data_IF_953757774864
#
_entry.id   IF_953757774864
#
_cell.length_a   1.000
_cell.length_b   1.000
_cell.length_c   1.000
_cell.angle_alpha   90.00
_cell.angle_beta   90.00
_cell.angle_gamma   90.00
#
_symmetry.space_group_name_H-M   'P 1'
#
loop_
_entity.id
_entity.type
_entity.pdbx_description
1 polymer ?
#
# COMPACT_ATOMS: atom_id res chain seq x y z
N UNK A 1 2.23 -23.06 6.54
CA UNK A 1 2.58 -22.10 7.70
C UNK A 1 3.91 -22.50 8.54
N UNK A 2 4.93 -21.87 8.74
CA UNK A 2 6.30 -22.19 8.96
C UNK A 2 5.58 -22.32 10.83
N UNK A 3 6.52 -23.07 11.29
CA UNK A 3 6.43 -23.88 12.29
C UNK A 3 6.78 -22.60 13.67
N UNK A 4 6.29 -21.80 14.62
CA UNK A 4 6.10 -20.85 15.77
C UNK A 4 7.75 -20.95 15.95
N UNK A 5 8.46 -19.99 15.94
CA UNK A 5 9.72 -19.95 16.98
C UNK A 5 9.90 -19.86 18.15
N UNK A 6 10.75 -20.79 18.80
CA UNK A 6 11.17 -20.53 20.60
C UNK A 6 11.63 -19.28 20.74
N UNK A 7 11.65 -18.86 22.19
CA UNK A 7 11.82 -17.72 22.54
C UNK A 7 13.45 -17.61 22.38
N UNK A 8 14.56 -18.29 22.96
CA UNK A 8 15.57 -18.67 22.14
C UNK A 8 15.96 -18.39 20.79
N UNK A 9 15.15 -19.37 20.13
CA UNK A 9 15.53 -18.23 18.55
C UNK A 9 15.05 -17.40 18.04
N UNK A 10 14.00 -16.69 18.78
CA UNK A 10 13.49 -15.06 18.23
C UNK A 10 14.75 -14.42 19.20
N UNK A 11 15.44 -14.82 20.78
CA UNK A 11 16.90 -14.13 20.42
C UNK A 11 17.78 -13.78 19.73
N UNK A 12 18.36 -15.23 19.17
CA UNK A 12 19.26 -15.01 18.02
C UNK A 12 18.86 -14.57 17.14
N UNK A 13 17.57 -14.79 16.53
CA UNK A 13 17.25 -13.63 15.01
C UNK A 13 17.93 -12.32 15.61
N UNK A 14 17.14 -11.93 16.54
CA UNK A 14 17.35 -10.23 17.17
C UNK A 14 18.67 -9.97 17.26
N UNK A 15 19.68 -10.90 18.25
CA UNK A 15 20.83 -10.52 18.53
C UNK A 15 21.57 -10.58 16.51
N UNK A 16 21.29 -11.70 15.73
CA UNK A 16 21.36 -11.88 14.13
C UNK A 16 21.42 -10.24 13.34
N UNK A 17 19.92 -9.67 13.61
CA UNK A 17 19.33 -8.55 13.14
C UNK A 17 20.34 -7.66 13.39
N UNK A 18 20.52 -7.26 15.09
CA UNK A 18 20.88 -6.34 15.58
C UNK A 18 22.81 -6.14 14.97
N UNK A 19 23.58 -6.95 15.22
CA UNK A 19 24.42 -6.98 14.71
C UNK A 19 24.71 -6.67 13.16
N UNK A 20 23.98 -7.24 12.41
CA UNK A 20 24.26 -6.94 10.71
C UNK A 20 23.63 -4.93 11.23
N UNK A 21 22.43 -4.36 11.66
CA UNK A 21 22.59 -2.88 11.60
C UNK A 21 23.93 -2.71 12.03
N UNK A 22 24.46 -2.48 13.10
CA UNK A 22 25.67 -2.23 13.71
C UNK A 22 26.75 -2.20 12.97
N UNK A 23 27.09 -3.23 11.90
CA UNK A 23 28.29 -3.55 10.82
C UNK A 23 27.48 -3.19 9.72
N UNK A 24 26.32 -2.43 9.79
CA UNK A 24 25.76 -2.10 8.26
C UNK A 24 25.86 -3.30 6.84
N UNK A 25 25.83 -4.70 7.17
CA UNK A 25 25.66 -5.81 6.17
C UNK A 25 25.01 -6.07 5.41
N UNK A 26 23.36 -5.33 5.74
CA UNK A 26 22.13 -5.91 5.62
C UNK A 26 22.06 -5.16 4.02
N UNK A 27 21.63 -5.48 2.92
CA UNK A 27 21.26 -5.24 2.09
C UNK A 27 19.67 -5.90 1.54
N UNK A 28 18.91 -5.04 1.32
CA UNK A 28 17.83 -5.13 0.62
C UNK A 28 17.68 -5.47 -0.60
N UNK A 29 18.88 -5.49 -1.40
CA UNK A 29 18.38 -6.13 -3.01
C UNK A 29 18.91 -7.55 -3.18
N UNK A 30 19.14 -8.13 -2.05
CA UNK A 30 19.05 -8.99 -2.11
C UNK A 30 18.07 -10.00 -2.40
N UNK A 31 16.60 -9.19 -2.49
CA UNK A 31 14.89 -9.87 -2.69
C UNK A 31 15.19 -10.68 -4.05
N UNK A 32 14.44 -11.40 -4.23
CA UNK A 32 14.50 -12.41 -5.50
C UNK A 32 13.26 -12.29 -6.02
N UNK A 33 12.59 -12.38 -6.94
CA UNK A 33 11.48 -12.16 -7.51
C UNK A 33 11.02 -13.71 -7.72
N UNK A 34 9.69 -13.82 -8.18
CA UNK A 34 8.45 -14.98 -7.89
C UNK A 34 7.57 -14.55 -8.94
N UNK A 35 7.25 -15.48 -9.15
CA UNK A 35 5.64 -15.50 -10.41
C UNK A 35 4.66 -16.22 -9.95
N UNK A 36 4.01 -15.84 -9.32
CA UNK A 36 2.94 -16.85 -8.68
C UNK A 36 1.91 -16.47 -9.45
N UNK A 37 1.07 -18.21 -9.99
CA UNK A 37 -0.16 -18.26 -10.96
C UNK A 37 -1.38 -18.22 -10.15
N UNK A 38 -2.15 -17.22 -10.20
CA UNK A 38 -3.19 -16.98 -9.26
C UNK A 38 -4.13 -18.18 -10.50
N UNK A 39 -5.63 -18.62 -9.82
CA UNK A 39 -6.51 -19.19 -10.84
C UNK A 39 -7.23 -18.27 -11.76
N UNK A 40 -7.32 -18.82 -12.90
CA UNK A 40 -7.62 -18.63 -14.13
C UNK A 40 -6.10 -18.04 -15.02
N UNK A 41 -4.81 -18.51 -14.71
CA UNK A 41 -3.73 -17.92 -15.02
C UNK A 41 -3.23 -17.19 -14.81
N UNK A 42 -3.65 -16.19 -14.24
CA UNK A 42 -3.07 -14.76 -14.47
C UNK A 42 -1.60 -14.61 -13.69
N UNK A 43 -0.86 -14.48 -13.96
CA UNK A 43 0.67 -14.20 -13.30
C UNK A 43 0.83 -12.64 -12.77
N UNK A 44 1.29 -13.08 -11.46
CA UNK A 44 1.23 -11.84 -10.08
C UNK A 44 2.93 -12.28 -9.88
N UNK A 45 3.66 -10.90 -10.30
CA UNK A 45 5.33 -11.09 -9.59
C UNK A 45 5.12 -10.21 -8.51
N UNK A 46 5.84 -10.97 -7.54
CA UNK A 46 6.03 -10.53 -6.46
C UNK A 46 7.46 -10.42 -5.93
N UNK A 47 8.05 -9.87 -4.66
CA UNK A 47 9.65 -9.72 -4.39
C UNK A 47 9.68 -10.16 -2.92
N UNK A 48 10.01 -10.83 -3.03
CA UNK A 48 10.57 -11.35 -1.06
C UNK A 48 11.63 -11.68 -1.09
N UNK A 49 12.02 -11.84 0.75
CA UNK A 49 13.47 -12.42 1.26
C UNK A 49 13.28 -14.31 0.95
N UNK A 50 14.38 -14.62 1.06
CA UNK A 50 14.35 -16.07 0.55
C UNK A 50 14.13 -16.59 2.29
N UNK A 51 14.68 -15.95 3.04
CA UNK A 51 14.07 -16.20 4.45
C UNK A 51 13.33 -15.43 5.15
N UNK A 52 11.98 -15.53 5.62
CA UNK A 52 11.34 -14.18 6.78
C UNK A 52 12.03 -13.96 8.28
N UNK A 53 12.94 -14.43 8.23
CA UNK A 53 14.05 -14.05 9.62
C UNK A 53 15.24 -13.49 9.21
N UNK A 54 15.44 -13.34 8.17
CA UNK A 54 16.79 -12.59 7.44
C UNK A 54 16.76 -11.44 8.17
N UNK A 55 17.60 -10.20 8.20
CA UNK A 55 17.87 -9.39 8.73
C UNK A 55 16.83 -8.22 7.73
N UNK A 56 17.37 -8.51 6.75
CA UNK A 56 16.06 -7.76 5.45
C UNK A 56 14.66 -7.97 6.05
N UNK A 57 14.70 -9.26 6.15
CA UNK A 57 12.80 -9.48 6.09
C UNK A 57 12.27 -8.65 7.46
N UNK A 58 12.91 -8.85 8.47
CA UNK A 58 12.87 -8.31 9.72
C UNK A 58 12.49 -6.77 9.74
N UNK A 59 14.11 -5.88 9.18
CA UNK A 59 13.98 -4.77 9.12
C UNK A 59 12.85 -3.92 8.17
N UNK A 60 12.36 -4.77 7.49
CA UNK A 60 11.09 -4.29 6.24
C UNK A 60 9.94 -4.84 7.34
N UNK A 61 9.84 -5.37 8.60
CA UNK A 61 8.54 -5.39 9.34
C UNK A 61 9.25 -4.14 10.38
N UNK A 62 10.11 -3.73 10.66
CA UNK A 62 10.62 -2.57 11.40
C UNK A 62 10.41 -1.11 10.33
N UNK A 63 10.11 -1.30 9.26
CA UNK A 63 9.91 0.31 8.49
C UNK A 63 8.72 0.04 8.71
N UNK A 64 7.88 -1.12 8.19
CA UNK A 64 5.94 -0.92 8.05
C UNK A 64 5.57 -0.59 9.27
N UNK A 65 6.25 -0.93 10.20
CA UNK A 65 5.67 -0.32 11.95
C UNK A 65 6.04 1.08 11.99
N UNK A 66 7.24 1.55 11.49
CA UNK A 66 7.59 3.11 11.53
C UNK A 66 7.17 3.60 11.07
N UNK A 67 6.47 3.08 10.04
CA UNK A 67 5.31 3.93 8.91
C UNK A 67 4.23 3.82 9.11
N UNK A 68 3.04 3.05 9.86
CA UNK A 68 2.22 2.69 10.14
C UNK A 68 1.73 3.94 11.43
N UNK A 69 2.91 3.59 11.80
CA UNK A 69 3.00 5.08 13.13
C UNK A 69 2.96 6.32 13.20
N UNK A 70 3.86 6.11 11.91
CA UNK A 70 4.42 7.83 11.95
C UNK A 70 3.28 8.49 11.02
N UNK A 71 2.68 7.40 10.13
CA UNK A 71 1.59 8.47 9.20
C UNK A 71 0.07 7.63 9.34
N UNK A 72 0.06 6.90 10.88
CA UNK A 72 -1.15 6.31 11.64
C UNK A 72 -2.17 5.86 10.73
N UNK A 73 -1.63 4.89 9.57
CA UNK A 73 -2.60 4.41 8.21
C UNK A 73 -3.05 3.12 9.12
N UNK A 74 -4.74 3.24 8.20
CA UNK A 74 -5.78 2.70 8.80
C UNK A 74 -5.95 1.91 7.12
N UNK A 75 -5.78 0.44 7.02
CA UNK A 75 -5.96 -0.61 6.02
C UNK A 75 -7.48 -0.87 6.33
N UNK A 76 -7.73 -0.78 4.93
CA UNK A 76 -9.66 -0.68 4.28
C UNK A 76 -9.79 -2.26 4.91
N UNK A 77 -11.18 -2.60 5.67
CA UNK A 77 -11.48 -3.83 5.82
C UNK A 77 -12.31 -4.08 4.23
N UNK A 78 -12.25 -5.29 4.33
CA UNK A 78 -12.99 -5.41 2.51
C UNK A 78 -14.56 -5.57 2.87
N UNK A 79 -14.96 -6.45 3.85
CA UNK A 79 -16.08 -6.90 4.23
C UNK A 79 -17.01 -6.19 4.93
N UNK A 80 -16.37 -4.73 5.77
CA UNK A 80 -17.10 -3.41 6.16
C UNK A 80 -17.14 -2.59 4.59
N UNK A 81 -16.24 -2.45 4.08
CA UNK A 81 -16.67 -1.97 2.46
C UNK A 81 -17.49 -2.40 1.83
N UNK A 82 -17.52 -4.02 1.74
CA UNK A 82 -18.64 -4.49 0.84
C UNK A 82 -19.80 -3.84 1.58
N UNK A 83 -20.01 -4.02 2.67
CA UNK A 83 -21.47 -3.65 3.42
C UNK A 83 -21.79 -2.20 2.80
N UNK A 84 -20.63 -1.33 3.24
CA UNK A 84 -20.88 -0.07 3.04
C UNK A 84 -21.23 0.63 1.58
N UNK A 85 -20.76 -0.64 0.81
CA UNK A 85 -21.35 -0.15 -0.52
C UNK A 85 -22.63 -0.99 -1.08
N UNK A 86 -23.19 -1.92 -0.40
CA UNK A 86 -24.58 -2.52 -0.29
C UNK A 86 -25.50 -1.81 0.13
N UNK A 87 -25.18 -1.21 1.49
CA UNK A 87 -26.14 0.02 1.97
C UNK A 87 -26.56 1.13 1.08
N UNK A 88 -25.21 1.97 0.56
CA UNK A 88 -25.14 2.89 -0.18
C UNK A 88 -26.44 2.57 -1.35
N UNK A 89 -26.01 1.43 -2.21
CA UNK A 89 -26.69 1.35 -3.19
C UNK A 89 -28.40 0.90 -3.34
N UNK A 90 -28.76 0.24 -2.15
CA UNK A 90 -30.00 0.51 -1.78
C UNK A 90 -30.46 1.71 -1.60
N UNK A 91 -29.90 2.77 -1.21
CA UNK A 91 -30.48 4.00 -0.96
C UNK A 91 -30.54 4.81 -2.15
N UNK A 92 -29.35 4.69 -2.94
CA UNK A 92 -29.39 5.31 -4.11
C UNK A 92 -30.38 4.70 -5.48
N UNK A 93 -30.96 3.60 -5.42
CA UNK A 93 -31.21 2.72 -5.81
C UNK A 93 -33.06 3.73 -6.28
N UNK A 94 -33.42 4.68 -5.53
CA UNK A 94 -34.33 5.55 -4.93
C UNK A 94 -34.21 6.73 -5.90
N UNK A 95 -32.96 6.99 -6.41
CA UNK A 95 -32.57 8.38 -6.67
C UNK A 95 -33.02 8.15 -8.12
N UNK A 96 -33.76 9.70 -8.89
CA UNK A 96 -33.53 10.11 -10.13
C UNK A 96 -31.91 9.49 -10.88
N UNK A 97 -30.93 10.43 -10.84
CA UNK A 97 -29.78 10.31 -11.22
C UNK A 97 -28.69 9.64 -10.12
N UNK A 98 -27.87 8.96 -10.33
CA UNK A 98 -26.68 8.67 -10.06
C UNK A 98 -25.69 8.06 -11.04
N UNK A 99 -23.85 8.13 -10.54
CA UNK A 99 -23.32 7.43 -11.43
C UNK A 99 -22.64 6.88 -10.77
N UNK A 100 -21.97 5.20 -11.42
CA UNK A 100 -21.32 4.41 -10.27
C UNK A 100 -20.15 4.22 -11.17
N UNK A 101 -18.65 4.84 -10.39
CA UNK A 101 -17.66 5.09 -11.20
C UNK A 101 -17.03 3.96 -11.08
N UNK A 102 -16.48 2.95 -10.84
CA UNK A 102 -15.12 2.18 -10.74
C UNK A 102 -13.72 2.44 -11.37
N UNK A 103 -13.01 2.82 -11.00
CA UNK A 103 -11.40 2.61 -10.92
C UNK A 103 -10.41 1.15 -10.23
N UNK A 104 -9.45 1.15 -11.21
CA UNK A 104 -8.36 0.31 -11.31
C UNK A 104 -7.33 0.35 -11.19
N UNK A 105 -6.56 0.86 -10.54
CA UNK A 105 -4.95 0.72 -10.52
C UNK A 105 -4.06 -0.35 -11.40
N UNK A 106 -3.46 0.23 -12.59
CA UNK A 106 -2.60 -0.98 -13.41
C UNK A 106 -1.30 -0.93 -12.93
N UNK A 107 -1.25 -2.70 -12.85
CA UNK A 107 -0.03 -3.05 -11.84
C UNK A 107 0.44 -1.96 -10.62
N UNK A 108 -0.45 -1.81 -9.32
CA UNK A 108 -0.35 -0.76 -8.25
C UNK A 108 1.11 -0.98 -7.89
N UNK A 109 1.10 -1.86 -7.11
CA UNK A 109 2.42 -1.68 -6.44
C UNK A 109 3.42 -1.61 -7.39
N UNK A 110 3.89 -1.91 -8.41
CA UNK A 110 5.09 -2.58 -9.76
C UNK A 110 5.36 -0.36 -10.03
N UNK A 111 3.92 -0.35 -9.78
CA UNK A 111 3.66 1.03 -10.25
C UNK A 111 4.44 2.64 -9.39
N UNK A 112 4.04 2.03 -7.89
CA UNK A 112 4.45 2.94 -7.06
C UNK A 112 6.07 2.77 -7.02
N UNK A 113 6.44 4.34 -7.11
CA UNK A 113 8.17 4.55 -6.80
C UNK A 113 8.45 4.97 -5.17
N UNK A 114 8.60 3.62 -4.60
CA UNK A 114 8.75 3.50 -3.46
C UNK A 114 10.24 5.13 -3.03
N UNK A 115 10.81 5.22 -3.49
CA UNK A 115 12.15 6.20 -3.54
C UNK A 115 11.01 7.94 -3.55
N UNK A 116 10.51 7.75 -4.53
CA UNK A 116 9.58 9.23 -4.89
C UNK A 116 9.00 9.19 -3.48
N UNK A 117 7.50 8.33 -2.64
CA UNK A 117 7.29 8.35 -1.81
C UNK A 117 8.11 9.04 -0.47
N UNK A 118 8.89 8.22 -0.65
CA UNK A 118 10.12 8.62 0.37
C UNK A 118 10.54 10.25 0.97
N UNK A 119 10.42 10.32 -0.56
CA UNK A 119 11.99 11.59 -0.53
C UNK A 119 10.77 12.83 -0.54
N UNK A 120 9.21 12.97 -0.95
CA UNK A 120 8.07 13.69 -1.33
C UNK A 120 7.10 13.87 0.21
N UNK A 121 6.98 12.46 0.69
CA UNK A 121 5.95 12.75 1.77
C UNK A 121 6.64 11.69 3.32
N UNK A 122 8.03 11.03 3.19
CA UNK A 122 8.27 10.48 4.11
C UNK A 122 9.63 11.06 4.84
N UNK A 123 10.33 11.46 4.45
CA UNK A 123 11.40 12.21 4.88
C UNK A 123 11.13 13.07 5.73
N UNK A 124 10.25 14.26 5.44
CA UNK A 124 10.22 14.88 6.52
C UNK A 124 9.21 14.74 7.63
N UNK A 125 8.27 13.69 7.94
CA UNK A 125 8.24 13.34 8.69
C UNK A 125 8.74 12.48 9.50
N UNK A 126 9.83 11.94 9.26
CA UNK A 126 10.75 11.23 10.01
C UNK A 126 11.75 12.21 10.91
N UNK A 127 11.76 11.75 12.27
CA UNK A 127 11.63 12.78 13.26
C UNK A 127 13.14 12.10 13.71
N UNK A 128 13.30 10.92 14.23
CA UNK A 128 14.57 9.97 14.38
C UNK A 128 15.52 9.92 12.77
N UNK A 129 16.74 10.24 13.37
CA UNK A 129 17.94 9.78 12.09
C UNK A 129 17.69 8.48 11.67
N UNK A 130 17.76 7.80 12.62
CA UNK A 130 18.05 6.36 12.49
C UNK A 130 16.82 5.57 11.51
N UNK A 131 15.78 5.92 12.05
CA UNK A 131 14.49 5.24 11.75
C UNK A 131 14.44 6.19 9.87
N UNK A 132 15.22 6.99 9.19
CA UNK A 132 14.92 8.04 8.00
C UNK A 132 16.55 7.24 7.28
N UNK A 133 17.20 7.12 7.88
CA UNK A 133 18.50 6.45 6.99
C UNK A 133 17.99 4.72 6.94
N UNK A 134 17.08 4.42 7.59
CA UNK A 134 16.99 2.92 7.45
C UNK A 134 15.79 2.77 6.25
N UNK A 135 14.46 3.52 6.41
CA UNK A 135 13.78 3.93 5.26
C UNK A 135 14.21 4.28 3.78
N UNK A 136 15.00 5.34 3.91
CA UNK A 136 15.74 5.76 2.53
C UNK A 136 16.70 4.76 2.15
N UNK A 137 17.55 3.85 2.64
CA UNK A 137 18.58 2.84 2.48
C UNK A 137 17.37 1.62 1.42
N UNK A 138 16.38 1.41 2.39
CA UNK A 138 15.53 0.50 1.86
C UNK A 138 14.42 0.92 0.37
N UNK A 139 14.16 2.32 0.23
CA UNK A 139 13.35 2.88 -1.17
C UNK A 139 14.53 3.05 -1.83
N UNK A 140 16.11 3.49 -1.49
CA UNK A 140 16.74 3.28 -2.86
C UNK A 140 17.05 2.31 -3.37
N UNK A 141 17.14 0.93 -2.52
CA UNK A 141 17.98 -0.49 -2.98
C UNK A 141 16.66 -0.89 -4.02
N UNK A 142 15.31 -0.71 -3.76
CA UNK A 142 14.11 -1.38 -3.64
C UNK A 142 13.39 -0.77 -4.97
N UNK A 143 13.37 0.62 -4.88
CA UNK A 143 13.01 1.70 -5.57
C UNK A 143 11.42 1.61 -6.11
N UNK A 144 10.83 0.38 -5.93
CA UNK A 144 9.30 0.05 -6.20
C UNK A 144 9.03 -0.49 -4.63
N UNK A 145 7.30 -0.22 -4.71
CA UNK A 145 6.80 -0.78 -3.13
C UNK A 145 6.37 -1.96 -3.87
N UNK A 146 6.78 -3.18 -4.96
CA UNK A 146 7.19 -4.25 -5.18
C UNK A 146 6.11 -5.09 -4.24
N UNK A 147 5.08 -5.99 -4.67
CA UNK A 147 4.03 -6.93 -3.72
C UNK A 147 4.88 -7.91 -3.34
N UNK A 148 4.82 -8.35 -2.22
CA UNK A 148 5.54 -9.12 -1.17
C UNK A 148 6.49 -8.75 -0.42
N UNK A 149 7.06 -7.70 -0.27
CA UNK A 149 7.17 -7.11 0.97
C UNK A 149 6.21 -6.39 1.93
N UNK A 150 6.78 -6.76 2.80
CA UNK A 150 5.66 -6.30 3.90
C UNK A 150 5.59 -4.37 4.11
N UNK A 151 6.50 -3.81 3.45
CA UNK A 151 6.33 -2.55 3.65
C UNK A 151 5.44 -1.46 2.14
N UNK A 152 5.32 -2.69 1.45
CA UNK A 152 4.51 -2.72 0.09
C UNK A 152 3.19 -1.85 0.00
N UNK A 153 2.51 -2.29 0.69
CA UNK A 153 1.29 -1.74 1.35
C UNK A 153 0.83 -0.36 2.03
N UNK A 154 1.95 -0.28 3.36
CA UNK A 154 2.15 0.99 3.50
C UNK A 154 2.77 2.40 2.69
N UNK A 155 3.57 2.16 1.78
CA UNK A 155 3.99 2.89 1.14
C UNK A 155 3.51 2.87 -0.01
N UNK A 156 2.17 2.34 -0.56
CA UNK A 156 1.41 2.46 -1.50
C UNK A 156 0.08 3.27 -0.91
N UNK A 157 -0.35 2.91 0.62
CA UNK A 157 -1.62 3.73 1.21
C UNK A 157 -0.66 4.92 1.42
N UNK A 158 0.57 5.43 1.82
CA UNK A 158 1.16 6.87 2.31
C UNK A 158 0.24 7.63 0.52
N UNK A 159 0.64 7.04 -0.52
CA UNK A 159 0.66 8.21 -1.67
C UNK A 159 -1.09 7.97 -2.58
N UNK A 160 -1.70 7.00 -1.66
CA UNK A 160 -2.93 6.70 -2.36
C UNK A 160 -4.02 7.58 -1.66
N UNK A 161 -3.42 7.76 -0.31
CA UNK A 161 -4.47 8.93 0.74
C UNK A 161 -4.17 10.50 -0.65
N UNK A 162 -3.07 10.86 -1.43
CA UNK A 162 -3.35 12.04 -2.17
C UNK A 162 -4.03 11.99 -3.01
N UNK A 163 -4.30 10.53 -3.37
CA UNK A 163 -5.08 10.07 -4.37
C UNK A 163 -6.72 10.49 -4.46
N UNK A 164 -6.60 9.84 -3.27
CA UNK A 164 -8.03 9.78 -2.18
C UNK A 164 -8.38 11.52 -2.62
N UNK A 165 -7.57 12.09 -1.50
CA UNK A 165 -8.09 13.55 -1.55
C UNK A 165 -8.24 14.19 -3.38
N UNK A 166 -7.37 14.12 -4.18
CA UNK A 166 -6.97 15.10 -5.71
C UNK A 166 -8.86 14.19 -6.22
N UNK A 167 -9.36 13.11 -5.95
CA UNK A 167 -10.59 12.37 -6.35
C UNK A 167 -11.37 12.98 -5.91
N UNK A 168 -11.50 13.26 -4.39
CA UNK A 168 -12.63 13.80 -3.89
C UNK A 168 -12.71 15.44 -4.12
N UNK A 169 -11.83 16.06 -4.30
CA UNK A 169 -11.64 17.50 -4.76
C UNK A 169 -12.15 17.17 -6.19
N UNK A 170 -11.77 16.92 -7.11
CA UNK A 170 -12.77 16.82 -8.71
C UNK A 170 -13.72 16.61 -8.65
N UNK A 171 -14.33 15.53 -7.92
CA UNK A 171 -15.50 15.30 -7.70
C UNK A 171 -16.22 16.17 -7.40
N UNK A 172 -15.80 17.16 -6.37
CA UNK A 172 -16.73 17.74 -4.94
C UNK A 172 -18.05 18.40 -5.50
N UNK A 173 -18.07 18.82 -6.67
CA UNK A 173 -19.30 19.74 -7.57
C UNK A 173 -20.45 19.11 -7.87
N UNK A 174 -20.11 16.83 -8.09
CA UNK A 174 -20.69 16.20 -8.66
C UNK A 174 -21.33 15.57 -7.47
N UNK A 175 -21.36 16.20 -6.57
CA UNK A 175 -21.88 15.51 -5.15
C UNK A 175 -21.76 13.90 -4.95
N UNK A 176 -20.54 13.85 -4.02
CA UNK A 176 -20.66 12.61 -3.98
C UNK A 176 -21.06 11.74 -2.73
N UNK A 177 -21.59 10.74 -3.19
CA UNK A 177 -22.63 10.45 -2.65
C UNK A 177 -21.84 8.68 -1.35
N UNK A 178 -20.60 8.23 -2.33
CA UNK A 178 -19.90 7.15 -1.86
C UNK A 178 -18.35 7.65 -2.14
N UNK A 179 -17.49 7.67 -1.41
CA UNK A 179 -16.01 7.03 -2.29
C UNK A 179 -15.34 5.96 -1.13
N UNK A 180 -14.88 5.23 -1.80
CA UNK A 180 -13.87 4.06 -1.15
C UNK A 180 -12.84 3.69 -1.76
N UNK A 181 -12.02 3.22 -1.23
CA UNK A 181 -10.91 2.28 -2.16
C UNK A 181 -10.65 1.53 -1.17
N UNK A 182 -10.17 -0.11 -1.63
CA UNK A 182 -9.87 -1.08 -1.21
C UNK A 182 -8.76 -1.46 -1.94
N UNK A 183 -7.07 -0.61 -1.37
CA UNK A 183 -6.07 -1.13 -2.04
C UNK A 183 -5.85 -0.73 -3.44
N UNK A 184 -5.77 -1.37 -4.78
CA UNK A 184 -6.53 -0.81 -5.75
C UNK A 184 -7.45 -0.66 -6.69
N UNK A 185 -8.61 -1.32 -6.31
CA UNK A 185 -9.89 -0.83 -6.40
C UNK A 185 -10.41 0.45 -5.27
N UNK A 186 -10.83 0.92 -6.17
CA UNK A 186 -11.65 2.52 -5.99
C UNK A 186 -13.20 2.65 -6.75
N UNK A 187 -14.13 2.68 -5.67
CA UNK A 187 -15.74 2.94 -6.03
C UNK A 187 -16.03 4.21 -5.64
N UNK A 188 -16.51 5.24 -6.10
CA UNK A 188 -17.06 6.24 -6.37
C UNK A 188 -18.60 6.15 -6.87
N UNK A 189 -19.78 7.16 -6.11
CA UNK A 189 -21.02 7.26 -6.20
C UNK A 189 -21.28 8.55 -6.41
N UNK A 190 -21.78 8.87 -7.34
CA UNK A 190 -21.67 10.50 -7.43
C UNK A 190 -23.41 10.82 -7.80
N UNK A 191 -23.98 12.10 -7.38
CA UNK A 191 -25.28 12.29 -7.16
C UNK A 191 -25.88 13.18 -8.62
N UNK A 192 -25.01 12.97 -9.81
CA UNK A 192 -25.96 13.15 -11.23
C UNK A 192 -25.24 11.87 -12.18
N UNK A 193 -25.98 11.87 -13.30
CA UNK A 193 -25.61 11.43 -14.64
C UNK A 193 -24.47 12.17 -14.90
N UNK A 194 -22.93 11.24 -14.63
CA UNK A 194 -21.66 11.91 -15.96
C UNK A 194 -21.94 10.78 -17.17
N UNK A 195 -21.32 11.42 -18.21
CA UNK A 195 -20.82 10.80 -19.18
C UNK A 195 -19.18 10.08 -19.16
N UNK A 196 -18.75 8.83 -19.83
CA UNK A 196 -17.79 8.28 -19.56
C UNK A 196 -16.39 9.30 -20.22
N UNK A 197 -16.95 10.03 -21.12
CA UNK A 197 -15.57 10.87 -21.15
C UNK A 197 -15.40 12.17 -20.29
N UNK A 198 -16.22 12.03 -19.23
CA UNK A 198 -16.26 13.60 -18.72
C UNK A 198 -15.61 12.64 -17.34
N UNK A 199 -15.92 11.55 -16.76
CA UNK A 199 -15.55 10.62 -15.57
C UNK A 199 -14.18 10.56 -16.19
N UNK A 200 -13.50 10.35 -17.28
CA UNK A 200 -11.90 10.22 -17.74
C UNK A 200 -11.08 11.40 -17.91
N UNK A 201 -12.01 12.64 -18.71
CA UNK A 201 -11.25 13.78 -18.19
C UNK A 201 -10.71 14.47 -16.87
N UNK A 202 -11.56 13.70 -15.64
CA UNK A 202 -11.76 14.37 -14.20
C UNK A 202 -10.57 13.46 -13.48
N UNK A 203 -10.60 12.43 -14.01
CA UNK A 203 -9.49 11.45 -13.81
C UNK A 203 -8.14 11.58 -14.42
N UNK A 204 -7.97 12.17 -15.29
CA UNK A 204 -6.55 12.46 -16.06
C UNK A 204 -6.04 13.85 -15.94
#
# INVERSE_FOLDING_TARGET
TQPRKTDDELTAITETVRSAVSSGTYDFATSTSQVLTQSGGKKRYIKQYTDCYSAESVLCQCIKQILDRTFRIRYPNRNKSVHSVFDTLKAVKQMADFTIIKCDFKDYFNSVSAQYVFEKYIKAKLSNRFEADLVEKFTKQTRFAYAGFSTSNVIAEIIAEQFDSAVRLAFADKGILFFERYIDDTLIIVNEHIEEAECLRILN
#
